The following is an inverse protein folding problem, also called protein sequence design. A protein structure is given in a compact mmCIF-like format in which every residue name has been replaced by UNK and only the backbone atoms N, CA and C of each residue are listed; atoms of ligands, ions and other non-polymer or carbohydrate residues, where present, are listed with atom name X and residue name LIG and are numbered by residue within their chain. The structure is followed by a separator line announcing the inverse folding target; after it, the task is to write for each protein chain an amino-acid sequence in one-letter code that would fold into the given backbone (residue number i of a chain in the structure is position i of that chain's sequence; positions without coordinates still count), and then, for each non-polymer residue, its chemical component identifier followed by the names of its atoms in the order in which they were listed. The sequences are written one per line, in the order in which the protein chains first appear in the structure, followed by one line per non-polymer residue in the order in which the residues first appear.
data_IF_446766623644
#
_entry.id   IF_446766623644
#
_cell.length_a   1.000
_cell.length_b   1.000
_cell.length_c   1.000
_cell.angle_alpha   90.00
_cell.angle_beta   90.00
_cell.angle_gamma   90.00
#
_symmetry.space_group_name_H-M   'P 1'
#
loop_
_entity.id
_entity.type
_entity.pdbx_description
1 polymer ?
#
# COMPACT_ATOMS: atom_id res chain seq x y z
N UNK A 1 -27.66 8.61 40.78
CA UNK A 1 -26.90 8.23 40.03
C UNK A 1 -27.01 8.50 38.87
N UNK A 2 -26.62 9.37 37.82
CA UNK A 2 -26.98 9.82 36.75
C UNK A 2 -25.49 9.90 35.78
N UNK A 3 -25.91 8.45 34.99
CA UNK A 3 -25.19 7.88 34.15
C UNK A 3 -25.77 7.44 33.29
N UNK A 4 -26.36 7.98 32.00
CA UNK A 4 -26.24 7.43 30.64
C UNK A 4 -26.12 8.33 29.28
N UNK A 5 -26.11 9.79 29.25
CA UNK A 5 -26.01 10.63 28.04
C UNK A 5 -24.33 10.38 27.32
N UNK A 6 -23.80 10.48 28.51
CA UNK A 6 -21.93 10.18 27.90
C UNK A 6 -21.47 9.02 27.18
N UNK A 7 -22.34 8.37 27.40
CA UNK A 7 -22.04 6.48 27.47
C UNK A 7 -22.88 6.57 25.89
N UNK A 8 -23.97 7.12 25.43
CA UNK A 8 -24.86 6.87 24.37
C UNK A 8 -24.42 8.05 23.40
N UNK A 9 -23.24 8.95 23.66
CA UNK A 9 -22.51 9.81 22.64
C UNK A 9 -21.45 9.13 22.19
N UNK A 10 -20.99 8.52 22.86
CA UNK A 10 -19.49 7.51 22.55
C UNK A 10 -19.71 6.33 21.28
N UNK A 11 -20.77 6.18 21.61
CA UNK A 11 -21.13 4.49 21.06
C UNK A 11 -21.66 5.07 19.61
N UNK A 12 -22.29 6.03 19.33
CA UNK A 12 -22.98 6.44 18.03
C UNK A 12 -21.97 7.18 17.25
N UNK A 13 -20.00 7.36 17.78
CA UNK A 13 -19.54 8.13 17.02
C UNK A 13 -19.16 7.39 15.43
N UNK A 14 -19.60 7.46 14.50
CA UNK A 14 -19.33 6.96 13.17
C UNK A 14 -17.88 7.28 12.57
N UNK A 15 -16.69 6.29 12.30
CA UNK A 15 -15.49 6.71 11.27
C UNK A 15 -15.90 6.62 10.18
N UNK A 16 -15.29 8.06 10.04
CA UNK A 16 -16.01 8.23 8.06
C UNK A 16 -15.21 7.08 7.26
N UNK A 17 -13.89 7.35 7.54
CA UNK A 17 -12.76 6.59 6.79
C UNK A 17 -12.80 5.00 6.46
N UNK A 18 -13.27 4.37 7.90
CA UNK A 18 -13.78 3.23 7.93
C UNK A 18 -14.75 2.74 7.47
N UNK A 19 -16.34 3.58 7.24
CA UNK A 19 -17.15 3.19 6.54
C UNK A 19 -16.67 3.43 4.84
N UNK A 20 -16.27 4.51 4.69
CA UNK A 20 -15.39 4.86 3.49
C UNK A 20 -14.83 3.38 2.69
N UNK A 21 -14.04 3.00 3.66
CA UNK A 21 -13.20 1.32 3.65
C UNK A 21 -14.24 0.38 2.65
N UNK A 22 -15.41 0.37 3.72
CA UNK A 22 -16.46 -1.07 3.99
C UNK A 22 -17.13 -0.54 2.93
N UNK A 23 -17.46 0.63 2.40
CA UNK A 23 -18.45 0.64 1.62
C UNK A 23 -17.09 0.50 -0.11
N UNK A 24 -16.53 0.64 -0.38
CA UNK A 24 -15.80 0.92 -1.13
C UNK A 24 -15.59 -0.68 -1.19
N UNK A 25 -14.72 -1.49 -0.55
CA UNK A 25 -14.69 -3.00 -0.17
C UNK A 25 -15.74 -3.54 -0.39
N UNK A 26 -17.06 -3.21 -0.26
CA UNK A 26 -17.87 -4.16 -0.89
C UNK A 26 -18.30 -3.83 -2.55
N UNK A 27 -18.20 -2.64 -2.95
CA UNK A 27 -18.62 -2.09 -4.35
C UNK A 27 -17.30 -3.05 -5.00
N UNK A 28 -15.78 -3.07 -4.34
CA UNK A 28 -14.99 -3.93 -5.16
C UNK A 28 -15.45 -5.41 -5.20
N UNK A 29 -15.67 -6.44 -4.41
CA UNK A 29 -16.52 -7.37 -4.23
C UNK A 29 -17.62 -7.38 -4.92
N UNK A 30 -18.58 -6.89 -5.27
CA UNK A 30 -19.50 -6.86 -6.49
C UNK A 30 -19.55 -7.02 -7.63
N UNK A 31 -18.45 -5.40 -7.45
CA UNK A 31 -18.42 -5.44 -9.31
C UNK A 31 -17.21 -5.65 -9.51
N UNK A 32 -15.57 -6.07 -8.87
CA UNK A 32 -14.76 -6.57 -9.59
C UNK A 32 -14.95 -8.30 -9.35
N UNK A 33 -15.04 -8.92 -8.19
CA UNK A 33 -14.85 -10.60 -8.05
C UNK A 33 -15.96 -11.50 -8.95
N UNK A 34 -17.61 -10.35 -8.59
CA UNK A 34 -18.62 -10.88 -9.51
C UNK A 34 -19.43 -10.87 -10.78
N UNK A 35 -19.08 -9.19 -11.23
CA UNK A 35 -19.88 -8.71 -12.61
C UNK A 35 -18.55 -8.75 -13.63
N UNK A 36 -17.44 -8.09 -13.10
CA UNK A 36 -16.40 -7.97 -14.30
C UNK A 36 -15.79 -9.17 -14.40
N UNK A 37 -15.31 -9.63 -13.37
CA UNK A 37 -14.29 -11.23 -13.49
C UNK A 37 -15.47 -12.24 -13.48
N UNK A 38 -16.15 -12.45 -13.22
CA UNK A 38 -17.20 -13.76 -13.90
C UNK A 38 -17.82 -13.55 -15.78
N UNK A 39 -17.15 -12.30 -16.21
CA UNK A 39 -17.90 -12.05 -17.56
C UNK A 39 -16.64 -10.93 -18.24
N UNK A 40 -15.86 -11.29 -18.53
CA UNK A 40 -14.84 -11.47 -19.40
C UNK A 40 -13.76 -10.64 -19.73
N UNK A 41 -13.39 -9.69 -18.59
CA UNK A 41 -11.85 -9.21 -18.78
C UNK A 41 -11.37 -8.70 -17.66
N UNK A 42 -10.35 -9.22 -17.40
CA UNK A 42 -9.13 -9.11 -15.96
C UNK A 42 -8.42 -8.01 -16.00
N UNK A 43 -8.28 -7.01 -15.07
CA UNK A 43 -7.38 -5.87 -14.90
C UNK A 43 -6.05 -5.97 -15.41
N UNK A 44 -5.72 -6.89 -15.42
CA UNK A 44 -4.06 -7.39 -16.18
C UNK A 44 -4.09 -7.46 -17.29
N UNK A 45 -5.49 -8.06 -17.44
CA UNK A 45 -5.56 -8.54 -19.40
C UNK A 45 -5.99 -7.17 -19.96
N UNK A 46 -6.03 -5.86 -19.18
CA UNK A 46 -6.80 -4.60 -20.03
C UNK A 46 -5.42 -3.91 -19.79
N UNK A 47 -4.38 -3.79 -18.63
CA UNK A 47 -3.04 -3.21 -19.10
C UNK A 47 -1.91 -3.75 -19.26
N UNK A 48 -0.82 -2.93 -20.51
CA UNK A 48 0.01 -3.38 -20.53
C UNK A 48 0.94 -3.74 -19.45
N UNK A 49 1.58 -5.03 -19.70
CA UNK A 49 3.24 -5.50 -18.73
C UNK A 49 3.40 -4.75 -18.24
N UNK A 50 4.46 -3.46 -18.87
CA UNK A 50 4.77 -2.14 -18.25
C UNK A 50 4.49 -1.43 -17.22
N UNK A 51 3.58 -1.48 -17.25
CA UNK A 51 2.20 -0.85 -16.13
C UNK A 51 2.59 -1.45 -14.86
N UNK A 52 2.99 -2.89 -14.74
CA UNK A 52 3.25 -3.69 -13.50
C UNK A 52 4.13 -2.87 -12.65
N UNK A 53 5.45 -2.80 -13.51
CA UNK A 53 6.54 -1.70 -12.50
C UNK A 53 6.32 -0.43 -11.68
N UNK A 54 5.51 0.59 -12.48
CA UNK A 54 5.05 1.73 -11.62
C UNK A 54 3.68 0.94 -10.80
N UNK A 55 3.00 0.53 -10.78
CA UNK A 55 1.81 -0.46 -9.75
C UNK A 55 2.92 -0.98 -8.67
N UNK A 56 3.72 -1.28 -8.74
CA UNK A 56 4.95 -2.22 -7.94
C UNK A 56 5.69 -1.36 -7.48
N UNK A 57 5.63 0.04 -7.93
CA UNK A 57 6.03 1.01 -7.11
C UNK A 57 5.29 1.62 -6.15
N UNK A 58 4.16 2.06 -6.73
CA UNK A 58 3.19 3.26 -6.61
C UNK A 58 2.16 2.51 -5.51
N UNK A 59 2.08 1.08 -5.72
CA UNK A 59 1.03 0.76 -4.37
C UNK A 59 2.27 0.22 -2.75
N UNK A 60 2.92 0.17 -2.65
CA UNK A 60 3.82 -0.30 -1.53
C UNK A 60 4.05 1.59 -1.00
N UNK A 61 4.58 2.34 -1.96
CA UNK A 61 4.16 3.38 -1.50
C UNK A 61 2.83 4.07 -0.81
N UNK A 62 2.11 4.17 -1.38
CA UNK A 62 0.74 5.32 -0.70
C UNK A 62 0.46 4.23 0.27
N UNK A 63 0.59 2.63 0.40
CA UNK A 63 0.20 1.79 1.58
C UNK A 63 1.24 1.97 2.64
N UNK A 64 2.64 2.27 2.56
CA UNK A 64 3.12 2.42 3.68
C UNK A 64 2.95 3.67 4.20
N UNK A 65 2.45 4.84 3.20
CA UNK A 65 2.21 6.12 3.72
C UNK A 65 0.89 5.85 4.61
N UNK A 66 -0.09 5.46 4.30
CA UNK A 66 -1.13 5.12 4.59
C UNK A 66 -1.49 4.52 6.14
N UNK A 67 -0.48 3.41 6.08
CA UNK A 67 -0.20 2.70 7.68
C UNK A 67 0.77 3.32 8.02
N UNK A 68 1.34 4.61 7.72
CA UNK A 68 1.86 5.62 8.36
C UNK A 68 1.00 6.43 9.14
N UNK A 69 0.24 7.26 8.42
CA UNK A 69 -1.01 7.88 9.04
C UNK A 69 -1.96 7.30 9.65
N UNK A 70 -2.28 5.50 10.22
CA UNK A 70 -2.98 5.20 10.48
C UNK A 70 -2.16 5.02 12.24
N UNK A 71 -1.25 4.94 12.14
CA UNK A 71 -0.30 4.64 13.12
C UNK A 71 0.13 5.82 13.80
N UNK A 72 0.26 6.87 13.20
CA UNK A 72 -0.09 8.07 13.82
C UNK A 72 -1.21 8.86 14.61
N UNK A 73 -2.32 8.28 14.46
CA UNK A 73 -3.22 8.61 14.71
C UNK A 73 -3.66 7.41 15.47
N UNK A 74 -3.50 6.26 15.93
CA UNK A 74 -3.41 5.24 16.50
C UNK A 74 -2.17 5.52 18.41
N UNK A 75 -1.40 6.97 17.84
CA UNK A 75 -0.33 6.65 18.82
C UNK A 75 -0.45 7.95 19.27
N UNK A 76 -1.03 8.89 19.42
CA UNK A 76 -1.45 10.58 20.07
C UNK A 76 -1.36 10.15 21.74
N UNK A 77 -2.04 8.94 22.06
CA UNK A 77 -1.74 9.19 24.05
C UNK A 77 -1.35 7.84 24.10
N UNK A 78 -0.31 7.12 23.43
CA UNK A 78 0.05 6.00 24.47
C UNK A 78 1.78 5.37 24.13
N UNK A 79 3.08 5.92 23.70
CA UNK A 79 4.13 4.53 23.68
C UNK A 79 3.83 3.81 24.52
N UNK A 80 2.95 2.80 24.36
CA UNK A 80 3.02 1.16 25.08
C UNK A 80 3.45 0.31 24.17
N UNK A 81 3.38 -1.09 24.92
CA UNK A 81 3.77 -2.36 24.05
C UNK A 81 2.96 -2.57 22.40
N UNK A 82 1.93 -2.07 22.42
CA UNK A 82 0.70 -1.66 21.44
C UNK A 82 1.52 -0.94 20.30
N UNK A 83 2.20 -0.12 20.20
CA UNK A 83 2.32 0.66 19.33
C UNK A 83 3.68 0.11 18.25
N UNK A 84 5.03 -0.47 19.40
CA UNK A 84 5.55 -1.39 18.73
C UNK A 84 4.92 -2.62 17.58
N UNK A 85 4.01 -2.98 18.66
CA UNK A 85 3.26 -3.88 17.44
C UNK A 85 2.29 -3.85 16.52
N UNK A 86 2.24 -2.35 16.51
CA UNK A 86 1.15 -1.77 15.22
C UNK A 86 2.11 -1.77 14.27
N UNK A 87 3.51 -1.19 14.75
CA UNK A 87 4.37 -0.69 13.79
C UNK A 87 5.28 -1.75 13.38
N UNK A 88 5.41 -2.92 14.08
CA UNK A 88 5.82 -4.17 13.29
C UNK A 88 4.76 -4.67 11.92
N UNK A 89 3.53 -4.67 12.55
CA UNK A 89 2.35 -5.12 11.72
C UNK A 89 2.49 -3.93 10.59
N UNK A 90 2.69 -2.52 10.71
CA UNK A 90 2.22 -1.49 9.88
C UNK A 90 3.83 -2.08 9.06
N UNK A 91 4.87 -1.80 9.38
CA UNK A 91 5.56 -2.25 8.07
C UNK A 91 5.84 -3.85 7.42
N UNK A 92 5.31 -4.57 8.07
CA UNK A 92 4.80 -6.05 7.59
C UNK A 92 3.54 -6.25 6.49
N UNK A 93 2.86 -5.08 6.64
CA UNK A 93 2.11 -5.27 5.17
C UNK A 93 2.63 -4.91 3.92
N UNK A 94 3.16 -3.87 4.04
CA UNK A 94 3.91 -3.70 2.58
C UNK A 94 4.90 -4.57 2.02
N UNK A 95 6.15 -4.77 2.85
CA UNK A 95 6.77 -5.96 2.88
C UNK A 95 6.71 -7.18 2.62
N UNK A 96 5.06 -7.95 3.04
CA UNK A 96 4.63 -9.40 2.97
C UNK A 96 4.18 -8.98 1.41
N UNK A 97 3.37 -8.27 0.88
CA UNK A 97 2.87 -7.71 -0.10
C UNK A 97 3.56 -8.02 -2.03
N UNK A 98 5.17 -7.31 -1.13
CA UNK A 98 6.40 -7.10 -2.09
C UNK A 98 6.91 -8.68 -2.52
N UNK A 99 6.99 -9.29 -1.06
CA UNK A 99 6.96 -11.23 -1.21
C UNK A 99 6.01 -11.75 -2.20
N UNK A 100 4.74 -11.47 -1.70
CA UNK A 100 3.93 -12.04 -2.41
C UNK A 100 3.31 -11.79 -4.30
N UNK A 101 3.99 -10.45 -4.39
CA UNK A 101 4.32 -9.69 -5.64
C UNK A 101 4.87 -10.78 -6.85
N UNK A 102 6.15 -11.23 -6.04
CA UNK A 102 6.99 -12.11 -7.40
C UNK A 102 6.59 -13.42 -7.22
N UNK A 103 5.95 -13.83 -6.33
CA UNK A 103 4.58 -15.35 -6.51
C UNK A 103 3.89 -15.67 -7.46
N UNK A 104 2.94 -14.01 -7.53
CA UNK A 104 2.15 -13.55 -8.59
C UNK A 104 2.13 -12.97 -10.34
N UNK A 105 3.33 -12.14 -10.01
CA UNK A 105 4.22 -11.90 -11.09
C UNK A 105 4.33 -13.41 -12.04
N UNK A 106 5.27 -14.27 -11.71
CA UNK A 106 5.72 -15.02 -12.22
C UNK A 106 4.69 -16.08 -12.66
N UNK A 107 3.24 -15.97 -12.12
CA UNK A 107 2.22 -16.87 -12.99
C UNK A 107 1.21 -16.34 -13.94
N UNK A 108 1.47 -14.95 -13.86
CA UNK A 108 1.06 -13.60 -14.69
C UNK A 108 1.87 -13.50 -16.49
N UNK A 109 3.39 -13.40 -16.38
CA UNK A 109 4.07 -13.31 -17.21
C UNK A 109 4.57 -14.12 -17.60
N UNK A 110 4.61 -15.75 -17.42
CA UNK A 110 5.84 -16.60 -17.26
C UNK A 110 6.90 -16.13 -17.07
N UNK A 111 7.65 -17.23 -16.93
CA UNK A 111 9.66 -16.84 -16.47
C UNK A 111 10.49 -15.82 -16.55
N UNK A 112 10.07 -14.70 -16.74
CA UNK A 112 11.03 -13.60 -17.79
C UNK A 112 11.51 -13.27 -16.13
N UNK A 113 12.77 -13.71 -15.44
CA UNK A 113 13.31 -13.51 -14.45
C UNK A 113 13.19 -12.21 -13.99
N UNK A 114 13.50 -10.87 -14.90
CA UNK A 114 14.64 -9.68 -14.95
C UNK A 114 12.95 -8.64 -14.60
N UNK A 115 11.98 -9.50 -15.34
CA UNK A 115 10.69 -8.24 -14.99
C UNK A 115 10.32 -8.70 -13.33
N UNK A 116 10.04 -9.37 -13.16
CA UNK A 116 9.79 -10.24 -12.03
C UNK A 116 11.12 -9.32 -10.42
N UNK A 117 12.18 -9.33 -10.54
CA UNK A 117 13.24 -8.66 -10.02
C UNK A 117 12.98 -7.26 -9.88
N UNK A 118 13.21 -6.63 -11.10
CA UNK A 118 12.41 -4.69 -11.32
C UNK A 118 11.35 -4.53 -10.59
N UNK A 119 10.66 -5.40 -10.55
CA UNK A 119 9.20 -5.37 -10.03
C UNK A 119 9.19 -5.32 -8.64
N UNK A 120 9.87 -6.59 -7.93
CA UNK A 120 9.97 -7.16 -6.39
C UNK A 120 11.25 -5.53 -5.81
N UNK A 121 12.49 -4.86 -6.48
CA UNK A 121 12.81 -3.81 -6.30
C UNK A 121 12.36 -2.54 -6.04
N UNK A 122 11.38 -2.10 -6.94
CA UNK A 122 10.51 -1.44 -7.38
C UNK A 122 9.38 -1.06 -6.06
N UNK A 123 8.89 -2.48 -6.03
CA UNK A 123 8.52 -2.35 -4.24
C UNK A 123 8.92 -2.37 -3.17
N UNK A 124 10.51 -2.38 -3.08
CA UNK A 124 11.31 -1.84 -1.92
C UNK A 124 11.37 -0.36 -1.60
N UNK A 125 11.71 -0.24 -3.22
CA UNK A 125 11.59 1.73 -3.17
C UNK A 125 10.42 2.37 -2.82
N UNK A 126 9.43 1.60 -3.62
CA UNK A 126 7.47 1.98 -3.22
C UNK A 126 7.62 2.47 -1.23
N UNK A 127 8.36 1.21 -0.43
CA UNK A 127 7.65 0.74 0.85
C UNK A 127 8.84 1.68 1.41
N UNK A 128 9.92 2.12 1.03
CA UNK A 128 10.75 3.01 1.87
C UNK A 128 10.77 4.52 1.49
N UNK A 129 9.79 4.93 0.64
CA UNK A 129 9.49 6.00 -0.11
C UNK A 129 8.24 6.75 0.94
N UNK A 130 7.08 5.64 1.35
CA UNK A 130 6.08 5.49 1.93
C UNK A 130 6.56 5.64 3.20
N UNK A 131 7.43 5.06 3.72
CA UNK A 131 7.69 5.18 4.98
C UNK A 131 8.54 6.50 5.62
N UNK A 132 9.10 7.14 4.34
CA UNK A 132 9.28 8.70 4.76
C UNK A 132 8.44 9.72 4.67
N UNK A 133 7.29 9.24 3.99
CA UNK A 133 6.18 10.10 4.11
C UNK A 133 5.04 10.05 5.06
N UNK A 134 5.47 8.73 5.27
CA UNK A 134 4.06 8.45 6.93
C UNK A 134 5.10 8.94 7.51
N UNK A 135 6.53 8.62 8.03
CA UNK A 135 6.73 9.60 9.24
C UNK A 135 7.06 10.66 9.39
N UNK A 136 6.99 11.19 8.30
CA UNK A 136 7.34 12.65 8.47
C UNK A 136 5.59 13.53 8.54
N UNK A 137 4.26 12.66 8.71
CA UNK A 137 3.30 13.46 8.74
C UNK A 137 2.72 14.06 10.47
N UNK A 138 3.88 13.27 11.09
CA UNK A 138 3.33 13.75 12.42
C UNK A 138 3.82 15.61 12.64
N UNK A 139 5.10 15.73 11.65
CA UNK A 139 5.41 17.47 11.12
C UNK A 139 4.27 18.52 10.83
N UNK A 140 3.86 17.43 10.06
CA UNK A 140 2.16 17.71 9.14
C UNK A 140 0.90 18.14 9.96
N UNK A 141 0.70 17.26 11.17
CA UNK A 141 -0.01 17.55 12.05
C UNK A 141 -0.18 19.17 13.17
N UNK A 142 1.53 19.32 12.68
CA UNK A 142 1.68 20.55 13.67
C UNK A 142 1.68 22.29 13.09
N UNK A 143 1.23 21.84 11.86
CA UNK A 143 1.16 22.74 10.91
C UNK A 143 2.78 23.09 9.88
N UNK A 144 3.36 22.65 10.33
CA UNK A 144 5.04 22.89 10.12
C UNK A 144 4.91 22.11 8.64
N UNK A 145 5.62 22.34 7.72
CA UNK A 145 6.30 22.30 6.76
C UNK A 145 7.09 20.75 6.70
N UNK A 146 7.26 20.01 5.70
CA UNK A 146 7.63 18.59 5.86
C UNK A 146 8.23 18.56 4.50
N UNK A 147 8.14 19.45 3.27
CA UNK A 147 8.63 19.44 2.06
C UNK A 147 10.38 19.45 2.29
N UNK A 148 11.06 19.55 2.85
CA UNK A 148 12.89 19.98 2.98
C UNK A 148 13.06 18.21 3.66
N UNK A 149 12.25 17.87 4.50
CA UNK A 149 12.68 16.46 5.24
C UNK A 149 12.10 15.39 4.39
N UNK A 150 11.18 15.29 3.27
CA UNK A 150 10.69 14.26 2.59
C UNK A 150 11.38 14.53 1.21
N UNK A 151 12.30 15.42 0.57
CA UNK A 151 12.62 15.89 -0.03
C UNK A 151 14.22 15.34 0.12
N UNK A 152 14.79 15.52 1.01
CA UNK A 152 16.34 15.22 1.68
C UNK A 152 15.90 13.55 1.75
N UNK A 153 14.42 12.65 2.19
CA UNK A 153 14.48 11.55 2.37
C UNK A 153 14.19 10.75 0.68
N UNK A 154 13.50 11.09 0.15
CA UNK A 154 13.48 10.91 -1.58
C UNK A 154 14.77 10.80 -2.06
N UNK A 155 15.89 11.54 -1.70
CA UNK A 155 17.18 11.78 -2.16
C UNK A 155 17.72 10.20 -2.20
N UNK A 156 17.53 9.88 -0.61
CA UNK A 156 17.85 8.38 -0.71
C UNK A 156 17.71 7.28 -1.38
N UNK A 157 16.13 7.61 -1.33
CA UNK A 157 15.39 6.39 -2.34
C UNK A 157 15.61 6.68 -4.51
N UNK A 158 15.65 7.51 -4.34
CA UNK A 158 15.90 8.05 -5.41
C UNK A 158 17.88 7.76 -5.99
N UNK A 159 18.31 7.79 -5.00
CA UNK A 159 19.75 7.21 -5.04
C UNK A 159 19.66 5.50 -5.11
N UNK A 160 18.55 4.81 -4.10
CA UNK A 160 18.68 3.19 -3.97
C UNK A 160 18.10 2.99 -5.71
N UNK A 161 16.88 3.70 -6.36
CA UNK A 161 16.22 3.50 -7.72
C UNK A 161 16.97 3.48 -8.54
N UNK A 162 18.12 4.44 -8.66
CA UNK A 162 19.27 4.67 -9.67
C UNK A 162 20.10 3.99 -9.72
N UNK A 163 20.60 3.58 -8.41
CA UNK A 163 21.80 2.89 -8.46
C UNK A 163 21.75 0.96 -8.66
N UNK A 164 20.23 0.88 -7.76
CA UNK A 164 20.12 -0.84 -8.85
C UNK A 164 19.69 -0.55 -10.62
N UNK A 165 19.16 0.48 -11.10
CA UNK A 165 18.69 0.05 -12.44
C UNK A 165 19.69 0.70 -13.10
N UNK A 166 21.18 1.05 -12.56
CA UNK A 166 22.77 1.22 -13.32
C UNK A 166 23.02 -0.58 -12.88
N UNK A 167 23.11 -1.16 -11.90
CA UNK A 167 23.66 -2.48 -11.50
C UNK A 167 22.77 -3.47 -12.57
N UNK A 168 21.67 -3.52 -12.45
CA UNK A 168 21.26 -4.26 -12.96
C UNK A 168 20.70 -4.14 -14.52
N UNK A 169 19.90 -2.95 -14.52
CA UNK A 169 19.63 -3.09 -15.91
C UNK A 169 21.15 -2.89 -16.87
N UNK A 170 22.04 -2.42 -16.24
CA UNK A 170 23.63 -2.11 -16.93
C UNK A 170 23.75 -3.66 -17.30
N UNK A 171 23.47 -4.41 -15.91
CA UNK A 171 24.39 -6.03 -16.31
C UNK A 171 22.79 -6.64 -17.74
N UNK A 172 21.83 -6.39 -17.53
CA UNK A 172 21.00 -6.58 -18.42
C UNK A 172 20.91 -6.19 -20.08
N UNK A 173 21.14 -5.05 -20.27
CA UNK A 173 21.37 -4.72 -21.36
C UNK A 173 22.96 -4.50 -21.99
N UNK A 174 24.09 -5.47 -21.33
CA UNK A 174 25.57 -4.93 -21.35
C UNK A 174 25.95 -3.97 -21.96
N UNK A 175 25.24 -2.69 -21.42
CA UNK A 175 25.35 -1.14 -22.02
C UNK A 175 26.47 -0.77 -20.62
N UNK A 176 27.40 -0.72 -20.80
CA UNK A 176 28.52 -0.05 -19.31
C UNK A 176 27.94 1.55 -19.61
N UNK A 177 27.62 2.14 -20.39
CA UNK A 177 27.12 3.88 -20.62
C UNK A 177 25.97 4.08 -20.00
N UNK A 178 24.86 2.95 -20.37
CA UNK A 178 23.82 3.43 -19.27
C UNK A 178 24.22 3.34 -17.98
N UNK A 179 24.92 2.08 -17.50
CA UNK A 179 25.39 1.85 -15.89
C UNK A 179 25.78 3.13 -15.52
N UNK A 180 26.90 3.63 -16.38
CA UNK A 180 27.46 5.09 -15.79
C UNK A 180 26.44 6.37 -15.95
N UNK A 181 25.71 6.46 -16.51
CA UNK A 181 24.62 7.43 -16.69
C UNK A 181 23.58 7.10 -15.02
N UNK A 182 23.28 6.17 -14.96
CA UNK A 182 22.43 5.47 -13.86
C UNK A 182 23.27 6.38 -12.76
N UNK A 183 24.31 5.83 -12.05
CA UNK A 183 25.56 5.96 -11.53
C UNK A 183 25.77 7.26 -11.09
N UNK A 184 25.67 8.37 -12.12
CA UNK A 184 25.85 10.00 -12.34
C UNK A 184 24.43 10.47 -11.66
N UNK A 185 23.52 10.13 -12.28
CA UNK A 185 21.93 10.32 -12.01
C UNK A 185 21.83 10.47 -10.26
N UNK A 186 22.14 9.09 -9.65
CA UNK A 186 22.57 9.12 -8.19
C UNK A 186 22.73 9.96 -7.27
N UNK A 187 24.09 10.51 -7.91
CA UNK A 187 24.96 11.94 -7.07
C UNK A 187 23.77 12.94 -7.57
N UNK A 188 23.49 13.29 -8.12
CA UNK A 188 23.09 14.67 -8.89
C UNK A 188 21.53 14.11 -8.36
N UNK A 189 20.61 13.17 -8.47
CA UNK A 189 19.62 12.94 -8.02
C UNK A 189 20.14 13.11 -5.87
N UNK A 190 20.67 12.74 -5.25
CA UNK A 190 21.02 12.88 -4.05
C UNK A 190 21.44 14.17 -3.70
N UNK A 191 22.41 14.78 -4.45
CA UNK A 191 22.92 16.27 -4.36
C UNK A 191 22.07 17.28 -4.45
N UNK A 192 21.19 17.53 -5.69
CA UNK A 192 20.32 18.39 -5.87
C UNK A 192 19.43 18.18 -4.95
N UNK A 193 18.50 16.94 -4.52
CA UNK A 193 17.48 17.04 -3.54
C UNK A 193 18.27 17.67 -2.30
N UNK A 194 19.19 17.12 -1.39
CA UNK A 194 19.60 17.70 -0.59
C UNK A 194 19.91 19.17 -0.50
N UNK A 195 20.49 19.74 -1.39
CA UNK A 195 20.82 21.32 -1.44
C UNK A 195 19.79 22.13 -1.54
N UNK A 196 18.21 21.51 -2.37
CA UNK A 196 17.09 21.90 -2.37
C UNK A 196 16.68 22.36 -1.27
N UNK A 197 16.60 20.75 -0.56
CA UNK A 197 16.12 20.54 0.70
C UNK A 197 16.54 21.72 1.85
N UNK A 198 18.29 22.05 2.29
CA UNK A 198 18.75 23.04 2.81
C UNK A 198 18.44 24.16 2.10
N UNK A 199 18.15 24.39 0.83
CA UNK A 199 17.84 26.23 0.70
C UNK A 199 15.97 26.47 1.13
N UNK A 200 15.27 25.21 0.80
CA UNK A 200 14.02 25.28 1.34
C UNK A 200 13.84 25.81 3.04
N UNK A 201 14.37 24.76 3.74
CA UNK A 201 14.60 25.14 5.52
C UNK A 201 15.19 26.35 5.63
N UNK A 202 16.18 26.75 5.09
CA UNK A 202 16.90 28.67 4.99
C UNK A 202 15.61 29.17 4.62
N UNK A 203 14.97 29.17 3.50
CA UNK A 203 13.76 30.29 3.27
C UNK A 203 12.74 30.53 3.96
N UNK A 204 12.61 29.31 5.12
CA UNK A 204 11.44 29.28 6.10
C UNK A 204 9.92 28.86 5.29
N UNK A 205 9.90 27.51 5.36
CA UNK A 205 8.91 26.95 5.16
C UNK A 205 7.64 27.40 5.18
N UNK A 206 6.50 27.80 3.81
CA UNK A 206 4.95 27.95 4.52
C UNK A 206 4.24 26.51 4.62
N UNK A 207 3.12 26.43 5.97
CA UNK A 207 2.27 25.78 6.64
C UNK A 207 1.71 25.68 5.27
N UNK A 208 1.14 24.01 5.64
CA UNK A 208 0.93 23.13 4.72
C UNK A 208 -0.84 23.85 4.58
N UNK A 209 -1.48 23.62 3.04
CA UNK A 209 -2.91 24.09 2.82
C UNK A 209 -3.59 23.62 3.21
N UNK A 210 -4.63 24.04 2.96
CA UNK A 210 -5.94 23.92 3.47
C UNK A 210 -6.24 22.36 2.53
N UNK A 211 -5.94 22.73 1.59
CA UNK A 211 -5.60 21.52 0.25
C UNK A 211 -5.61 20.51 0.40
N UNK A 212 -3.91 20.54 1.16
CA UNK A 212 -4.01 19.18 1.46
C UNK A 212 -4.26 18.61 2.68
N UNK A 213 -4.42 19.40 3.27
CA UNK A 213 -5.34 18.61 4.76
C UNK A 213 -6.68 17.72 3.71
N UNK A 214 -7.27 18.62 3.19
CA UNK A 214 -8.57 18.15 2.81
C UNK A 214 -8.20 16.70 1.93
N UNK A 215 -7.35 16.86 1.01
CA UNK A 215 -6.91 15.63 0.34
C UNK A 215 -6.47 14.51 1.03
N UNK A 216 -5.44 14.64 2.30
CA UNK A 216 -5.20 13.72 3.21
C UNK A 216 -6.26 12.82 3.73
N UNK A 217 -7.38 13.78 4.23
CA UNK A 217 -8.96 13.66 4.86
C UNK A 217 -10.13 12.41 4.10
N UNK A 218 -10.03 12.74 2.61
CA UNK A 218 -11.31 12.96 1.71
C UNK A 218 -10.73 11.90 0.38
N UNK A 219 -9.52 12.18 -0.11
CA UNK A 219 -8.85 11.69 -1.03
C UNK A 219 -8.07 10.41 -0.79
N UNK A 220 -7.26 10.75 0.18
CA UNK A 220 -6.16 9.61 0.00
C UNK A 220 -6.61 8.15 0.27
N UNK A 221 -7.55 8.14 1.10
CA UNK A 221 -8.46 6.62 1.70
C UNK A 221 -8.54 6.05 0.54
N UNK A 222 -9.24 6.73 -0.23
CA UNK A 222 -9.72 6.24 -1.74
C UNK A 222 -8.65 5.93 -2.53
N UNK A 223 -7.81 6.60 -3.15
CA UNK A 223 -6.24 6.50 -3.15
C UNK A 223 -5.91 4.99 -2.68
N UNK A 224 -5.52 4.71 -1.83
CA UNK A 224 -5.07 3.82 -1.11
C UNK A 224 -5.68 2.24 -1.33
N UNK A 225 -6.70 2.72 -0.97
CA UNK A 225 -7.91 1.33 -1.25
C UNK A 225 -8.20 0.89 -2.45
N UNK A 226 -7.98 1.73 -3.46
CA UNK A 226 -8.03 1.44 -5.23
C UNK A 226 -6.84 0.72 -5.19
N UNK A 227 -5.50 0.64 -5.00
CA UNK A 227 -4.17 0.09 -5.05
C UNK A 227 -4.22 -0.86 -4.32
N UNK A 228 -4.93 -1.26 -2.84
CA UNK A 228 -5.24 -3.20 -2.63
C UNK A 228 -6.16 -3.31 -3.18
N UNK A 229 -6.92 -3.18 -3.77
CA UNK A 229 -8.10 -3.79 -4.44
C UNK A 229 -7.18 -3.98 -5.77
N UNK A 230 -6.57 -3.61 -6.65
CA UNK A 230 -5.56 -3.78 -8.05
C UNK A 230 -4.83 -4.52 -7.45
N UNK A 231 -4.35 -4.44 -6.19
CA UNK A 231 -2.99 -5.47 -5.84
C UNK A 231 -3.97 -7.19 -5.28
N UNK A 232 -4.99 -7.22 -5.04
CA UNK A 232 -5.43 -8.14 -4.14
C UNK A 232 -5.73 -8.67 -5.79
N UNK A 233 -6.46 -8.45 -6.92
CA UNK A 233 -6.63 -9.17 -8.21
C UNK A 233 -5.29 -9.66 -8.66
N UNK A 234 -4.24 -8.82 -8.73
CA UNK A 234 -2.95 -9.19 -9.07
C UNK A 234 -2.83 -10.36 -8.78
N UNK A 235 -2.48 -10.51 -7.77
CA UNK A 235 -2.11 -11.49 -6.55
C UNK A 235 -3.21 -12.73 -6.91
N UNK A 236 -4.39 -12.77 -6.46
CA UNK A 236 -5.73 -13.79 -7.07
C UNK A 236 -5.60 -14.64 -7.92
N UNK A 237 -5.42 -13.51 -9.16
CA UNK A 237 -5.26 -13.93 -10.40
C UNK A 237 -3.67 -14.66 -10.95
N UNK A 238 -2.81 -13.71 -10.64
CA UNK A 238 -0.91 -14.66 -10.52
C UNK A 238 -1.15 -16.14 -10.27
N UNK A 239 -2.03 -16.35 -9.01
CA UNK A 239 -2.19 -17.35 -8.80
C UNK A 239 -2.93 -18.52 -8.85
N UNK A 240 -3.98 -17.67 -9.58
CA UNK A 240 -5.25 -18.78 -10.13
C UNK A 240 -4.41 -19.38 -11.41
N UNK A 241 -3.74 -18.41 -12.34
CA UNK A 241 -3.36 -18.22 -13.75
C UNK A 241 -1.81 -19.02 -13.63
N UNK A 242 -1.18 -19.11 -12.39
CA UNK A 242 -0.09 -19.89 -12.37
C UNK A 242 -0.31 -21.34 -11.59
N UNK A 243 -1.39 -21.88 -10.93
CA UNK A 243 -2.17 -22.96 -10.77
C UNK A 243 -2.65 -23.88 -12.65
N UNK A 244 -3.25 -22.95 -12.88
CA UNK A 244 -3.94 -23.33 -14.35
C UNK A 244 -2.72 -24.07 -15.26
N UNK A 245 -1.69 -23.78 -15.64
CA UNK A 245 -0.80 -23.25 -16.00
C UNK A 245 0.08 -24.32 -16.09
N UNK A 246 0.07 -25.39 -14.66
CA UNK A 246 0.72 -26.25 -13.59
C UNK A 246 -0.29 -27.48 -14.05
N UNK A 247 -1.77 -27.43 -14.28
CA UNK A 247 -2.25 -28.23 -13.92
C UNK A 247 -2.98 -28.42 -12.33
N UNK A 248 -2.71 -27.63 -12.02
CA UNK A 248 -2.78 -27.94 -10.23
C UNK A 248 -4.15 -26.93 -9.48
N UNK A 249 -4.18 -27.00 -8.14
CA UNK A 249 -5.53 -26.54 -7.77
C UNK A 249 -4.84 -25.33 -7.13
N UNK A 250 -5.25 -24.04 -6.89
CA UNK A 250 -4.30 -23.14 -5.83
C UNK A 250 -5.24 -24.15 -4.50
N UNK A 251 -4.12 -23.58 -3.31
CA UNK A 251 -4.57 -24.13 -1.91
C UNK A 251 -5.25 -22.86 -1.16
N UNK A 252 -6.43 -23.41 -0.89
CA UNK A 252 -7.57 -22.37 0.11
C UNK A 252 -6.81 -21.71 1.17
N UNK A 253 -6.16 -23.07 1.85
CA UNK A 253 -5.22 -22.41 3.21
C UNK A 253 -4.46 -21.07 2.53
N UNK A 254 -3.52 -21.26 1.24
CA UNK A 254 -2.59 -20.34 1.30
C UNK A 254 -3.00 -19.34 1.17
N UNK A 255 -4.18 -19.09 0.02
CA UNK A 255 -4.66 -17.56 -0.08
C UNK A 255 -5.44 -17.45 1.60
N UNK A 256 -6.06 -17.32 2.13
CA UNK A 256 -6.29 -17.13 3.20
C UNK A 256 -5.40 -16.68 4.36
N UNK A 257 -4.10 -17.46 4.33
CA UNK A 257 -2.74 -16.56 4.76
C UNK A 257 -2.75 -15.75 4.11
N UNK A 258 -2.35 -15.63 3.04
CA UNK A 258 -2.04 -14.65 2.26
C UNK A 258 -3.04 -13.10 2.66
N UNK A 259 -4.40 -13.60 2.69
CA UNK A 259 -5.13 -11.78 2.92
C UNK A 259 -5.16 -11.92 4.38
N UNK A 260 -4.79 -12.87 5.31
CA UNK A 260 -4.87 -12.19 6.99
C UNK A 260 -2.77 -11.27 6.96
N UNK A 261 -2.43 -12.13 6.61
CA UNK A 261 -1.09 -11.66 6.45
C UNK A 261 -0.57 -9.89 5.08
N UNK A 262 -1.17 -9.72 4.62
CA UNK A 262 -1.03 -8.69 3.98
C UNK A 262 -2.35 -7.93 3.14
N UNK A 263 -2.15 -6.96 2.90
CA UNK A 263 -3.28 -6.37 1.81
C UNK A 263 -4.63 -5.87 2.82
N UNK A 264 -5.60 -6.27 2.67
CA UNK A 264 -6.86 -5.72 2.77
C UNK A 264 -7.27 -5.86 4.33
N UNK A 265 -7.02 -7.05 4.57
CA UNK A 265 -7.32 -7.41 5.92
C UNK A 265 -6.56 -6.77 7.35
N UNK A 266 -5.16 -6.77 7.05
CA UNK A 266 -4.19 -6.17 7.89
C UNK A 266 -4.43 -4.55 7.90
N UNK A 267 -4.98 -3.76 7.04
CA UNK A 267 -5.22 -2.83 7.12
C UNK A 267 -6.51 -2.57 7.72
N UNK A 268 -7.64 -3.33 7.53
CA UNK A 268 -8.92 -3.06 8.46
C UNK A 268 -8.59 -3.06 9.61
N UNK A 269 -8.06 -4.30 9.90
CA UNK A 269 -7.53 -4.50 11.66
C UNK A 269 -7.30 -3.35 11.81
N UNK A 270 -5.79 -2.17 11.46
CA UNK A 270 -5.74 -1.54 11.78
C UNK A 270 -6.68 -0.47 11.77
N UNK A 271 -7.60 -0.20 11.08
CA UNK A 271 -8.66 0.99 11.37
C UNK A 271 -9.40 0.89 12.36
N UNK A 272 -9.73 -0.55 12.34
CA UNK A 272 -11.12 -1.47 13.56
C UNK A 272 -9.70 -0.47 14.58
N UNK A 273 -8.79 -0.80 15.04
CA UNK A 273 -8.26 -0.13 15.86
C UNK A 273 -8.23 1.18 16.56
N UNK A 274 -8.60 1.88 15.70
CA UNK A 274 -8.34 3.67 15.26
C UNK A 274 -9.63 4.13 16.05
N UNK A 275 -9.75 4.95 17.06
CA UNK A 275 -10.66 5.82 18.03
C UNK A 275 -11.55 6.40 17.05
N UNK A 276 -12.51 6.68 17.06
CA UNK A 276 -13.56 5.87 17.74
C UNK A 276 -14.05 4.16 17.55
N UNK A 277 -13.56 3.56 18.61
CA UNK A 277 -14.10 2.09 18.76
C UNK A 277 -15.27 2.28 19.23
N UNK A 278 -16.63 2.09 17.65
CA UNK A 278 -17.63 1.43 18.04
C UNK A 278 -18.05 0.44 17.78
N UNK A 279 -18.89 -0.12 18.88
CA UNK A 279 -19.57 -1.10 18.21
C UNK A 279 -20.04 -1.77 16.36
N UNK A 280 -20.75 -0.30 16.22
CA UNK A 280 -21.15 -0.17 14.87
C UNK A 280 -20.09 -0.60 13.89
N UNK A 281 -19.12 0.36 13.78
CA UNK A 281 -17.96 0.12 13.29
C UNK A 281 -17.21 -1.49 12.93
N UNK A 282 -16.78 -1.90 14.43
CA UNK A 282 -16.43 -3.53 14.41
C UNK A 282 -17.06 -4.37 13.47
N UNK A 283 -18.34 -4.44 13.94
CA UNK A 283 -19.81 -4.80 13.43
C UNK A 283 -20.20 -4.75 11.93
N UNK A 284 -19.72 -3.43 11.66
CA UNK A 284 -19.76 -3.50 9.70
C UNK A 284 -18.70 -3.84 9.19
N UNK A 285 -17.30 -3.80 9.76
CA UNK A 285 -15.75 -4.32 9.31
C UNK A 285 -16.10 -5.42 9.11
N UNK A 286 -16.33 -6.31 10.05
CA UNK A 286 -16.78 -7.62 10.02
C UNK A 286 -17.10 -8.47 8.97
N UNK A 287 -18.76 -7.92 8.96
CA UNK A 287 -19.45 -8.46 7.97
C UNK A 287 -18.89 -8.01 6.46
N UNK A 288 -18.09 -7.00 6.47
CA UNK A 288 -17.15 -6.48 4.63
C UNK A 288 -16.04 -7.28 4.28
N UNK A 289 -15.71 -7.43 5.54
CA UNK A 289 -14.61 -8.39 5.33
C UNK A 289 -14.89 -9.59 5.56
N UNK A 290 -15.94 -10.51 6.24
CA UNK A 290 -16.61 -11.88 5.99
C UNK A 290 -17.06 -11.63 4.70
N UNK A 291 -17.63 -11.01 4.10
CA UNK A 291 -18.07 -10.80 2.85
C UNK A 291 -17.28 -10.93 1.47
N UNK A 292 -16.62 -10.15 1.76
CA UNK A 292 -14.73 -10.44 0.75
C UNK A 292 -14.17 -11.67 1.22
N UNK A 293 -13.57 -12.17 1.93
CA UNK A 293 -12.90 -13.54 1.90
C UNK A 293 -14.54 -14.50 1.78
N UNK A 294 -15.76 -14.67 1.59
CA UNK A 294 -16.37 -15.83 1.34
C UNK A 294 -16.58 -15.43 -0.06
N UNK A 295 -16.55 -13.99 -0.75
CA UNK A 295 -16.45 -14.11 -2.31
C UNK A 295 -15.00 -14.72 -2.90
N UNK A 296 -14.12 -14.32 -2.49
CA UNK A 296 -12.59 -15.27 -2.57
C UNK A 296 -12.81 -16.66 -2.54
N UNK A 297 -13.77 -17.07 -1.65
CA UNK A 297 -13.63 -18.68 -1.41
C UNK A 297 -14.80 -19.27 -2.42
N UNK A 298 -15.78 -18.44 -2.78
CA UNK A 298 -16.39 -19.10 -3.80
C UNK A 298 -15.76 -18.92 -5.81
N UNK A 299 -14.90 -17.69 -5.29
CA UNK A 299 -14.40 -17.77 -6.98
C UNK A 299 -13.39 -18.61 -7.20
N UNK A 300 -12.46 -18.88 -6.66
CA UNK A 300 -11.42 -19.86 -6.18
C UNK A 300 -12.73 -21.66 -6.44
N UNK A 301 -13.06 -21.72 -5.93
CA UNK A 301 -13.99 -23.26 -5.57
C UNK A 301 -14.53 -23.02 -7.09
N UNK A 302 -15.34 -22.27 -7.32
CA UNK A 302 -15.76 -22.62 -8.55
C UNK A 302 -14.94 -22.25 -9.80
N UNK A 303 -13.63 -22.18 -9.85
CA UNK A 303 -12.58 -22.16 -11.07
C UNK A 303 -12.11 -23.67 -11.08
N UNK A 304 -11.53 -24.29 -10.11
CA UNK A 304 -11.39 -25.64 -9.80
C UNK A 304 -12.07 -26.76 -8.94
#
# INVERSE_FOLDING_TARGET
MKKPVYLKKKCLRINKDEIIFDVILFIYTEFFLYSIVLRGKMFYQVISHEWFIPLSILTPFFISWYVGLLLLRLCDKTRSKLYTFLSILGLWIPCSMSVFLVSSFSGIGGEDNSFVDLSYFGSLVGIIGGYIFGSTEYIALEKKSVLSKRLAGMSVVGGLFFFYLGFFGGIFIDNIGFTFICFILVFVCALGCIKLSNVLDEQGEKPLSAFYQNFMKSVFPFIVLAFLCIWEELYLWGRINGALSHNKTVSVPGMFVYLLVSGIIPVRIMMALQPPRTLMNMTGGFATMGYFIYSVHVMVTGIF
#
